data_IF_176788005593
#
_entry.id   IF_176788005593
#
_cell.length_a   1.000
_cell.length_b   1.000
_cell.length_c   1.000
_cell.angle_alpha   90.00
_cell.angle_beta   90.00
_cell.angle_gamma   90.00
#
_symmetry.space_group_name_H-M   'P 1'
#
loop_
_entity.id
_entity.type
_entity.pdbx_description
1 polymer ?
#
# COMPACT_ATOMS: atom_id res chain seq x y z
N UNK A 1 -26.60 41.86 -8.86
CA UNK A 1 -27.87 41.10 -9.86
C UNK A 1 -27.47 39.61 -9.50
N UNK A 2 -28.74 39.14 -9.14
CA UNK A 2 -28.96 37.59 -8.90
C UNK A 2 -29.17 37.34 -10.34
N UNK A 3 -28.66 35.78 -10.78
CA UNK A 3 -28.89 34.75 -10.96
C UNK A 3 -28.42 33.52 -10.57
N UNK A 4 -29.46 33.02 -9.64
CA UNK A 4 -29.43 30.99 -9.65
C UNK A 4 -29.59 30.42 -10.88
N UNK A 5 -29.23 29.27 -10.80
CA UNK A 5 -29.64 28.26 -11.95
C UNK A 5 -29.01 27.01 -11.13
N UNK A 6 -30.05 26.25 -10.63
CA UNK A 6 -29.98 24.81 -9.89
C UNK A 6 -29.99 24.07 -10.98
N UNK A 7 -29.14 23.22 -11.28
CA UNK A 7 -29.29 21.99 -11.93
C UNK A 7 -29.55 20.82 -10.98
N UNK A 8 -31.06 20.20 -10.86
CA UNK A 8 -31.35 19.37 -10.10
C UNK A 8 -31.22 18.08 -10.70
N UNK A 9 -31.13 16.88 -10.75
CA UNK A 9 -31.30 15.78 -11.23
C UNK A 9 -30.18 14.64 -12.02
N UNK A 10 -29.19 13.54 -11.43
CA UNK A 10 -30.39 12.50 -11.20
C UNK A 10 -29.84 11.61 -10.32
N UNK A 11 -30.49 10.84 -9.12
CA UNK A 11 -30.09 9.97 -8.79
C UNK A 11 -30.17 8.79 -9.15
N UNK A 12 -29.49 8.18 -10.18
CA UNK A 12 -29.81 6.51 -10.86
C UNK A 12 -29.92 5.42 -9.90
N UNK A 13 -30.68 5.61 -9.00
CA UNK A 13 -30.73 4.11 -8.45
C UNK A 13 -30.48 2.73 -9.21
N UNK A 14 -29.58 1.98 -8.84
CA UNK A 14 -29.16 0.83 -9.49
C UNK A 14 -29.39 0.10 -8.32
N UNK A 15 -30.79 -0.61 -8.45
CA UNK A 15 -31.03 -1.92 -7.47
C UNK A 15 -31.16 -2.78 -8.55
N UNK A 16 -29.51 -3.70 -8.32
CA UNK A 16 -29.63 -4.99 -9.03
C UNK A 16 -29.73 -6.04 -7.67
N UNK A 17 -30.54 -6.86 -7.43
CA UNK A 17 -31.07 -7.81 -6.72
C UNK A 17 -30.23 -8.86 -7.18
N UNK A 18 -28.74 -9.25 -7.13
CA UNK A 18 -28.71 -10.53 -7.24
C UNK A 18 -28.87 -12.13 -6.36
N UNK A 19 -30.16 -12.74 -6.51
CA UNK A 19 -30.31 -13.65 -5.84
C UNK A 19 -29.05 -14.92 -5.71
N UNK A 20 -29.38 -15.40 -4.52
CA UNK A 20 -28.51 -16.38 -3.79
C UNK A 20 -29.30 -17.74 -4.44
N UNK A 21 -28.42 -18.18 -5.02
CA UNK A 21 -28.95 -20.27 -5.43
C UNK A 21 -27.97 -20.51 -4.33
N UNK A 22 -28.84 -21.17 -3.54
CA UNK A 22 -28.82 -22.14 -2.35
C UNK A 22 -28.93 -23.32 -3.35
N UNK A 23 -28.10 -24.04 -3.46
CA UNK A 23 -28.09 -25.60 -4.19
C UNK A 23 -28.81 -26.27 -2.78
N UNK A 24 -29.45 -26.80 -2.63
CA UNK A 24 -30.04 -27.74 -2.18
C UNK A 24 -29.44 -29.80 -2.12
N UNK A 25 -28.03 -29.41 -1.75
CA UNK A 25 -27.29 -30.73 -1.62
C UNK A 25 -28.13 -31.72 -0.11
N UNK A 26 -29.47 -31.79 -0.44
CA UNK A 26 -30.14 -32.76 0.33
C UNK A 26 -29.07 -34.09 0.47
N UNK A 27 -29.02 -34.75 1.78
CA UNK A 27 -28.89 -36.09 2.39
C UNK A 27 -28.11 -36.11 3.60
N UNK A 28 -29.54 -35.76 4.56
CA UNK A 28 -30.12 -36.63 5.53
C UNK A 28 -28.65 -37.30 6.46
N UNK A 29 -28.90 -36.77 7.77
CA UNK A 29 -28.42 -37.33 9.06
C UNK A 29 -29.56 -38.60 9.20
N UNK A 30 -28.32 -39.69 9.40
CA UNK A 30 -29.11 -40.80 10.49
C UNK A 30 -28.34 -41.28 11.73
N UNK A 31 -29.00 -40.76 12.78
CA UNK A 31 -29.08 -41.24 13.56
C UNK A 31 -29.35 -42.80 14.61
N UNK A 32 -28.66 -42.94 15.79
CA UNK A 32 -28.75 -44.21 16.84
C UNK A 32 -28.88 -45.10 16.03
N UNK A 33 -28.58 -46.71 16.79
CA UNK A 33 -28.74 -46.89 18.29
C UNK A 33 -28.11 -48.28 18.79
N UNK A 34 -27.52 -48.09 20.03
CA UNK A 34 -27.66 -49.30 20.99
C UNK A 34 -26.59 -50.42 20.31
N UNK A 35 -25.96 -51.19 21.31
CA UNK A 35 -25.65 -51.20 22.64
C UNK A 35 -24.61 -52.26 23.25
N UNK A 36 -23.65 -51.99 24.13
CA UNK A 36 -23.39 -52.80 25.45
C UNK A 36 -21.99 -54.29 24.88
N UNK A 37 -21.70 -54.31 25.41
CA UNK A 37 -21.13 -55.19 26.54
C UNK A 37 -19.31 -55.25 27.30
N UNK A 38 -19.36 -55.16 28.36
CA UNK A 38 -18.35 -55.34 29.36
C UNK A 38 -17.42 -56.53 29.66
N UNK A 39 -16.27 -56.59 29.57
CA UNK A 39 -15.70 -56.87 30.98
C UNK A 39 -14.05 -56.53 30.95
N UNK A 40 -13.45 -56.17 32.34
CA UNK A 40 -12.53 -56.20 33.13
C UNK A 40 -11.42 -56.43 33.05
N UNK A 41 -9.75 -55.79 32.72
CA UNK A 41 -9.68 -56.46 34.42
C UNK A 41 -8.58 -55.07 34.74
N UNK A 42 -8.55 -55.35 35.77
CA UNK A 42 -7.71 -53.86 36.91
C UNK A 42 -6.61 -53.86 36.93
N UNK A 43 -5.15 -52.72 36.98
CA UNK A 43 -4.38 -52.52 38.02
C UNK A 43 -4.22 -50.72 38.06
N UNK A 44 -4.59 -50.26 39.65
CA UNK A 44 -4.23 -49.17 39.67
C UNK A 44 -2.15 -48.36 39.94
N UNK A 45 -1.95 -47.16 40.16
CA UNK A 45 -2.10 -46.15 39.45
C UNK A 45 -0.31 -45.80 39.04
N UNK A 46 -0.47 -44.18 38.03
CA UNK A 46 0.16 -43.51 38.80
C UNK A 46 0.33 -42.14 37.92
N UNK A 47 0.62 -40.83 38.78
CA UNK A 47 0.94 -39.36 37.90
C UNK A 47 0.28 -38.86 36.95
N UNK A 48 -0.60 -37.73 37.16
CA UNK A 48 -0.86 -36.98 36.56
C UNK A 48 0.25 -36.18 35.93
N UNK A 49 0.72 -36.23 34.58
CA UNK A 49 1.18 -34.67 34.03
C UNK A 49 0.16 -33.36 34.22
N UNK A 50 0.95 -33.09 35.04
CA UNK A 50 1.22 -31.25 35.10
C UNK A 50 1.75 -30.98 33.48
N UNK A 51 0.38 -30.61 32.92
CA UNK A 51 0.56 -29.98 31.58
C UNK A 51 -0.24 -28.78 31.32
N UNK A 52 0.44 -27.97 31.91
CA UNK A 52 0.06 -26.34 32.03
C UNK A 52 1.12 -25.71 32.74
N UNK A 53 1.80 -24.79 31.77
CA UNK A 53 2.68 -23.43 31.96
C UNK A 53 3.88 -23.19 31.47
N UNK A 54 4.22 -24.25 30.20
CA UNK A 54 5.05 -24.09 29.10
C UNK A 54 5.01 -23.17 27.63
N UNK A 55 3.14 -23.03 27.80
CA UNK A 55 2.50 -21.98 26.76
C UNK A 55 2.12 -21.35 26.85
N UNK A 56 1.85 -20.23 27.67
CA UNK A 56 1.93 -18.82 27.77
C UNK A 56 2.72 -18.02 27.80
N UNK A 57 3.96 -18.30 27.85
CA UNK A 57 5.58 -17.84 27.47
C UNK A 57 6.07 -17.38 26.38
N UNK A 58 5.48 -18.22 25.32
CA UNK A 58 5.96 -18.16 23.76
C UNK A 58 4.94 -17.32 23.25
N UNK A 59 3.59 -17.64 23.57
CA UNK A 59 2.40 -16.66 23.05
C UNK A 59 2.30 -15.15 23.41
N UNK A 60 3.07 -15.17 24.50
CA UNK A 60 3.04 -13.49 24.96
C UNK A 60 3.86 -12.70 23.92
N UNK A 61 5.38 -13.56 23.69
CA UNK A 61 6.44 -13.43 23.15
C UNK A 61 6.38 -13.04 21.57
N UNK A 62 5.59 -14.01 21.29
CA UNK A 62 5.12 -13.52 19.52
C UNK A 62 4.09 -12.52 19.09
N UNK A 63 2.98 -12.14 20.40
CA UNK A 63 2.22 -11.60 20.05
C UNK A 63 2.41 -9.99 20.52
N UNK A 64 4.17 -10.23 21.05
CA UNK A 64 4.95 -8.63 21.22
C UNK A 64 5.10 -8.34 19.80
N UNK A 65 6.15 -9.55 19.16
CA UNK A 65 6.87 -9.20 18.71
C UNK A 65 5.92 -8.89 17.08
N UNK A 66 4.65 -9.11 16.75
CA UNK A 66 4.22 -8.90 15.80
C UNK A 66 3.20 -7.49 15.94
N UNK A 67 2.69 -7.09 17.32
CA UNK A 67 2.36 -5.90 17.73
C UNK A 67 3.22 -5.08 17.07
N UNK A 68 4.89 -5.13 17.30
CA UNK A 68 5.70 -4.16 16.88
C UNK A 68 6.06 -3.94 15.58
N UNK A 69 6.00 -5.33 15.18
CA UNK A 69 6.15 -5.53 13.41
C UNK A 69 4.91 -4.59 12.79
N UNK A 70 3.35 -4.61 13.21
CA UNK A 70 2.44 -3.85 12.39
C UNK A 70 2.76 -2.92 13.13
N UNK A 71 3.28 -2.04 13.97
CA UNK A 71 3.72 -0.80 14.68
C UNK A 71 4.08 0.01 13.99
N UNK A 72 4.80 -0.74 12.93
CA UNK A 72 5.90 -0.09 11.86
C UNK A 72 5.09 0.13 10.29
N UNK A 73 4.08 -0.12 10.22
CA UNK A 73 3.56 -0.09 8.66
C UNK A 73 2.06 0.11 9.23
N UNK A 74 1.39 0.15 10.25
CA UNK A 74 -0.38 0.49 10.75
C UNK A 74 -0.16 2.53 10.26
N UNK A 75 -0.54 3.28 9.56
CA UNK A 75 -0.64 4.71 9.40
C UNK A 75 0.55 4.82 9.01
N UNK A 76 1.85 4.61 8.86
CA UNK A 76 3.17 4.82 8.34
C UNK A 76 2.93 4.80 6.74
N UNK A 77 3.56 5.82 6.17
CA UNK A 77 4.48 5.47 4.99
C UNK A 77 5.56 4.85 4.61
N UNK A 78 5.03 3.70 3.92
CA UNK A 78 5.69 2.31 3.97
C UNK A 78 7.01 2.87 2.68
N UNK A 79 6.90 4.04 1.98
CA UNK A 79 8.18 4.28 1.00
C UNK A 79 7.73 5.36 -0.17
N UNK A 80 8.57 5.62 -1.00
CA UNK A 80 8.65 6.52 -2.39
C UNK A 80 8.29 5.20 -2.89
N UNK A 81 7.28 5.07 -4.05
CA UNK A 81 6.96 4.44 -5.31
C UNK A 81 7.29 5.18 -6.37
N UNK A 82 8.07 5.33 -7.11
CA UNK A 82 8.66 5.90 -8.34
C UNK A 82 7.43 5.51 -9.39
N UNK A 83 6.61 6.58 -10.09
CA UNK A 83 6.17 6.28 -11.42
C UNK A 83 6.86 5.54 -12.56
N UNK A 84 6.40 4.82 -13.01
CA UNK A 84 7.14 4.64 -14.67
C UNK A 84 6.44 5.88 -15.79
N UNK A 85 7.27 5.88 -16.87
CA UNK A 85 7.33 7.35 -17.99
C UNK A 85 5.66 7.54 -18.33
N UNK A 86 4.93 6.67 -17.89
CA UNK A 86 3.24 6.55 -17.82
C UNK A 86 2.57 7.31 -17.02
N UNK A 87 3.14 7.61 -15.76
CA UNK A 87 2.88 8.47 -14.68
C UNK A 87 1.91 7.00 -13.54
N UNK A 88 2.35 6.04 -13.94
CA UNK A 88 1.61 4.94 -13.07
C UNK A 88 2.76 4.11 -12.54
N UNK A 89 2.08 3.73 -10.68
CA UNK A 89 2.80 3.07 -9.83
C UNK A 89 2.56 2.07 -9.73
N UNK A 90 3.39 1.21 -9.87
CA UNK A 90 2.76 -0.77 -9.48
C UNK A 90 2.10 -0.85 -8.62
N UNK A 91 1.06 -1.67 -8.39
CA UNK A 91 0.39 -2.08 -7.26
C UNK A 91 1.58 -3.35 -6.81
N UNK A 92 2.05 -4.23 -7.47
CA UNK A 92 2.82 -5.44 -7.41
C UNK A 92 4.23 -4.73 -6.34
N UNK A 93 4.94 -3.29 -6.82
CA UNK A 93 5.77 -3.26 -6.02
C UNK A 93 5.58 -2.60 -5.10
N UNK A 94 4.80 -1.69 -4.52
CA UNK A 94 3.66 -1.63 -3.43
C UNK A 94 3.98 -3.21 -2.40
N UNK A 95 3.08 -3.76 -2.83
CA UNK A 95 2.81 -4.94 -2.44
C UNK A 95 3.53 -5.61 -1.96
N UNK A 96 4.96 -5.71 -2.37
CA UNK A 96 6.30 -6.27 -2.20
C UNK A 96 7.01 -5.82 -1.19
N UNK A 97 6.91 -4.45 -1.37
CA UNK A 97 7.75 -3.33 -0.19
C UNK A 97 6.82 -4.10 1.30
N UNK A 98 5.81 -3.68 0.97
CA UNK A 98 5.16 -3.96 2.34
C UNK A 98 5.10 -5.27 2.83
N UNK A 99 4.95 -6.46 2.33
CA UNK A 99 5.45 -7.97 2.61
C UNK A 99 6.65 -7.56 3.41
N UNK A 100 8.15 -7.41 2.32
CA UNK A 100 9.12 -7.36 3.42
C UNK A 100 9.08 -6.26 4.55
N UNK A 101 8.42 -5.41 4.65
CA UNK A 101 8.39 -4.63 6.03
C UNK A 101 7.42 -5.60 7.52
N UNK A 102 6.85 -6.41 6.96
CA UNK A 102 5.89 -7.09 7.56
C UNK A 102 6.61 -8.49 7.58
N UNK A 103 7.76 -8.86 7.25
CA UNK A 103 8.55 -9.83 7.00
C UNK A 103 7.88 -11.32 6.86
N UNK A 104 6.86 -11.37 5.78
CA UNK A 104 5.41 -12.22 5.02
C UNK A 104 6.02 -12.17 4.19
N UNK A 105 5.79 -13.67 3.52
CA UNK A 105 5.48 -13.41 1.98
C UNK A 105 4.28 -12.47 1.06
N UNK A 106 4.09 -12.42 0.16
CA UNK A 106 3.20 -11.40 -1.16
C UNK A 106 2.20 -12.33 -0.89
N UNK A 107 2.00 -13.52 -1.12
CA UNK A 107 0.63 -14.54 -0.95
C UNK A 107 -0.50 -14.39 0.53
N UNK A 108 0.56 -13.81 1.68
CA UNK A 108 -0.11 -13.49 3.15
C UNK A 108 -0.87 -12.17 2.91
N UNK A 109 -0.64 -11.26 1.78
CA UNK A 109 -1.52 -10.10 1.91
C UNK A 109 -2.59 -10.36 0.92
N UNK A 110 -3.98 -10.20 1.35
CA UNK A 110 -4.91 -10.40 0.32
C UNK A 110 -5.52 -9.12 0.17
N UNK A 111 -6.40 -8.56 -0.92
CA UNK A 111 -7.18 -7.77 -0.83
C UNK A 111 -6.90 -6.62 -0.87
N UNK A 112 -5.78 -6.89 -1.44
CA UNK A 112 -4.95 -5.03 -1.16
C UNK A 112 -5.47 -4.01 -2.09
N UNK A 113 -6.12 -2.99 -1.20
CA UNK A 113 -6.64 -1.70 -1.46
C UNK A 113 -5.94 -0.52 -1.85
N UNK A 114 -5.66 0.20 -3.25
CA UNK A 114 -4.77 1.51 -2.87
C UNK A 114 -5.90 2.74 -3.58
N UNK A 115 -5.53 3.77 -2.76
CA UNK A 115 -5.87 4.96 -2.80
C UNK A 115 -4.67 5.73 -3.37
N UNK A 116 -4.56 6.13 -4.81
CA UNK A 116 -3.34 7.08 -5.73
C UNK A 116 -3.50 8.54 -5.43
N UNK A 117 -4.62 8.65 -4.94
CA UNK A 117 -5.07 10.58 -4.90
C UNK A 117 -4.89 10.69 -3.24
N UNK A 118 -4.52 10.05 -2.48
CA UNK A 118 -5.10 9.98 -0.88
C UNK A 118 -3.25 9.39 -0.83
N UNK A 119 -2.67 8.92 -1.81
CA UNK A 119 -1.55 8.15 -1.26
C UNK A 119 -1.49 7.22 -0.43
N UNK A 120 -2.77 6.58 -0.19
CA UNK A 120 -2.89 5.53 0.79
C UNK A 120 -3.38 3.75 0.25
N UNK A 121 -3.27 3.05 1.18
CA UNK A 121 -3.36 1.55 0.91
C UNK A 121 -4.12 0.81 2.40
N UNK A 122 -4.79 -0.11 2.11
CA UNK A 122 -5.47 -0.91 3.08
C UNK A 122 -5.33 -2.75 2.29
N UNK A 123 -4.99 -3.25 2.73
CA UNK A 123 -4.16 -4.81 3.25
C UNK A 123 -5.15 -5.65 4.26
N UNK A 124 -5.60 -6.99 3.47
CA UNK A 124 -5.74 -7.94 4.24
C UNK A 124 -4.58 -8.97 4.98
N UNK A 125 -5.14 -9.20 6.39
CA UNK A 125 -3.99 -10.38 6.56
C UNK A 125 -4.09 -11.41 7.11
N UNK A 126 -4.53 -12.54 6.31
CA UNK A 126 -5.57 -13.92 7.49
C UNK A 126 -4.67 -14.31 8.09
N UNK A 127 -3.46 -14.65 7.39
CA UNK A 127 -2.56 -15.38 8.92
C UNK A 127 -2.44 -14.52 10.42
N UNK A 128 -3.15 -13.52 10.60
CA UNK A 128 -2.98 -12.58 11.63
C UNK A 128 -4.27 -12.39 11.72
N UNK A 129 -5.63 -13.40 11.79
CA UNK A 129 -6.77 -13.08 12.20
C UNK A 129 -7.62 -12.67 11.14
N UNK A 130 -7.26 -12.45 9.98
CA UNK A 130 -7.95 -11.55 8.99
C UNK A 130 -7.60 -9.82 9.35
N UNK A 131 -7.07 -9.75 10.01
CA UNK A 131 -6.77 -7.99 10.39
C UNK A 131 -6.69 -7.55 9.46
N UNK A 132 -6.96 -6.54 9.17
CA UNK A 132 -6.60 -5.35 8.08
C UNK A 132 -5.82 -3.89 8.74
N UNK A 133 -4.91 -3.60 7.68
CA UNK A 133 -3.58 -2.93 8.04
C UNK A 133 -4.05 -2.23 7.29
N UNK A 134 -4.01 -0.99 7.45
CA UNK A 134 -3.84 0.64 6.94
C UNK A 134 -2.33 1.11 6.66
N UNK A 135 -1.91 1.94 5.49
CA UNK A 135 -0.42 2.16 5.07
C UNK A 135 -0.87 3.63 4.36
N UNK A 136 0.20 4.26 4.46
CA UNK A 136 0.36 5.37 3.37
C UNK A 136 1.80 5.36 2.46
N UNK A 137 2.02 5.81 1.44
CA UNK A 137 3.04 6.06 0.70
C UNK A 137 3.21 7.23 0.12
N UNK A 138 4.16 7.12 -1.04
CA UNK A 138 4.45 8.61 -1.55
C UNK A 138 4.65 8.11 -3.19
N UNK A 139 4.86 9.19 -3.95
CA UNK A 139 4.84 9.06 -5.34
C UNK A 139 5.47 10.24 -5.96
N UNK A 140 6.63 10.21 -5.91
CA UNK A 140 7.09 11.15 -6.50
C UNK A 140 8.67 10.87 -7.57
N UNK A 141 8.88 11.02 -8.76
CA UNK A 141 10.06 10.64 -9.69
C UNK A 141 11.68 11.61 -8.75
N UNK A 142 12.31 10.50 -8.51
CA UNK A 142 13.80 10.95 -8.14
C UNK A 142 14.61 11.47 -9.56
N UNK A 143 15.04 12.77 -9.76
CA UNK A 143 15.31 13.54 -10.67
C UNK A 143 16.95 13.30 -10.44
N UNK A 144 17.60 12.88 -9.17
CA UNK A 144 19.07 13.37 -8.30
C UNK A 144 19.38 14.50 -8.55
N UNK A 145 21.06 14.82 -8.86
CA UNK A 145 20.97 15.99 -9.07
C UNK A 145 21.12 16.93 -10.04
N UNK A 146 20.79 18.47 -9.93
CA UNK A 146 20.72 19.39 -10.87
C UNK A 146 22.15 20.03 -10.63
N UNK A 147 22.73 20.43 -11.39
CA UNK A 147 23.74 21.23 -11.55
C UNK A 147 23.13 22.80 -11.20
N UNK A 148 23.43 23.58 -10.97
CA UNK A 148 23.44 25.04 -11.00
C UNK A 148 24.38 25.76 -11.62
N UNK A 149 24.19 26.89 -11.57
CA UNK A 149 25.25 28.31 -12.44
C UNK A 149 24.68 29.41 -11.20
N UNK A 150 26.51 29.81 -11.32
CA UNK A 150 26.55 31.22 -10.85
C UNK A 150 26.52 32.24 -11.63
N UNK A 151 25.19 33.24 -11.43
CA UNK A 151 25.72 34.28 -12.13
C UNK A 151 25.25 36.02 -10.71
N UNK A 152 26.32 36.93 -10.73
CA UNK A 152 26.37 37.45 -9.81
C UNK A 152 26.88 36.86 -8.43
N UNK A 153 27.39 36.17 -8.26
CA UNK A 153 27.26 34.98 -7.01
C UNK A 153 26.12 34.80 -6.43
N UNK A 154 24.69 35.20 -7.30
CA UNK A 154 23.33 34.47 -6.89
C UNK A 154 23.51 32.63 -7.52
N UNK A 155 23.47 31.75 -6.93
CA UNK A 155 22.48 30.48 -7.77
C UNK A 155 21.72 30.41 -8.59
N UNK A 156 21.33 29.98 -10.08
CA UNK A 156 20.92 29.75 -10.69
C UNK A 156 20.36 28.30 -10.54
N UNK A 157 19.21 28.28 -10.67
CA UNK A 157 18.46 27.12 -11.30
C UNK A 157 17.81 26.83 -12.24
N UNK A 158 18.65 26.69 -13.21
CA UNK A 158 17.41 26.28 -15.03
C UNK A 158 16.22 25.53 -14.75
N UNK A 159 15.23 25.54 -15.07
CA UNK A 159 13.76 25.26 -15.59
C UNK A 159 14.42 24.24 -16.77
N UNK A 160 15.17 24.89 -17.85
CA UNK A 160 15.23 24.29 -18.99
C UNK A 160 15.97 23.13 -18.41
N UNK A 161 17.16 22.93 -17.94
CA UNK A 161 18.06 21.91 -17.53
C UNK A 161 17.14 20.87 -16.44
N UNK A 162 16.16 21.18 -15.65
CA UNK A 162 15.03 20.34 -15.23
C UNK A 162 14.56 19.44 -16.12
N UNK A 163 14.12 20.24 -16.97
CA UNK A 163 13.23 19.85 -17.95
C UNK A 163 13.94 18.50 -18.79
N UNK A 164 15.02 19.40 -19.33
CA UNK A 164 15.92 18.14 -19.84
C UNK A 164 15.77 16.91 -19.28
N UNK A 165 16.60 16.66 -18.08
CA UNK A 165 17.01 15.66 -17.06
C UNK A 165 15.85 14.64 -16.99
N UNK A 166 14.59 15.41 -16.52
CA UNK A 166 13.03 15.12 -16.82
C UNK A 166 12.61 14.19 -17.71
N UNK A 167 13.13 15.02 -19.39
CA UNK A 167 12.47 14.42 -20.38
C UNK A 167 13.67 12.88 -20.35
N UNK A 168 14.86 13.06 -20.51
CA UNK A 168 16.25 12.31 -20.91
C UNK A 168 15.65 10.75 -19.95
N UNK A 169 15.39 11.21 -18.52
CA UNK A 169 15.10 9.81 -17.76
C UNK A 169 13.44 9.47 -17.78
N UNK A 170 12.31 10.34 -18.43
CA UNK A 170 11.14 9.39 -18.80
C UNK A 170 11.55 8.76 -20.34
N UNK A 171 12.44 9.14 -21.24
CA UNK A 171 12.48 9.03 -22.37
C UNK A 171 11.48 9.54 -22.81
N UNK A 172 11.30 10.45 -22.85
CA UNK A 172 9.99 11.33 -23.71
C UNK A 172 10.95 12.72 -24.21
N UNK A 173 10.04 13.68 -24.78
CA UNK A 173 10.48 14.69 -25.51
C UNK A 173 10.43 15.86 -25.10
N UNK A 174 11.59 16.83 -24.75
CA UNK A 174 11.65 18.14 -24.26
C UNK A 174 9.63 18.80 -23.75
N UNK A 175 9.35 18.42 -26.04
CA UNK A 175 8.18 19.41 -26.03
C UNK A 175 7.06 18.68 -25.32
N UNK A 176 6.89 17.03 -25.37
CA UNK A 176 5.78 16.77 -24.66
C UNK A 176 5.71 17.38 -22.78
N UNK A 177 6.55 17.70 -22.18
CA UNK A 177 6.43 17.84 -20.64
C UNK A 177 6.16 19.53 -20.45
N UNK A 178 4.79 19.84 -19.95
CA UNK A 178 4.14 21.09 -20.13
C UNK A 178 3.58 21.59 -18.93
N UNK A 179 3.90 22.85 -18.20
CA UNK A 179 3.21 23.24 -17.05
C UNK A 179 4.40 22.88 -15.85
N UNK A 180 5.22 22.93 -16.31
CA UNK A 180 6.80 22.58 -14.82
C UNK A 180 6.70 23.65 -13.94
N UNK A 181 6.74 23.12 -13.05
CA UNK A 181 6.74 24.24 -11.60
C UNK A 181 7.44 23.38 -10.62
N UNK A 182 8.23 24.08 -10.05
CA UNK A 182 9.89 23.87 -9.33
C UNK A 182 9.69 25.23 -8.09
N UNK A 183 9.82 24.10 -6.78
CA UNK A 183 10.55 25.07 -5.99
C UNK A 183 11.56 24.43 -5.16
N UNK A 184 12.28 24.87 -4.90
CA UNK A 184 13.62 24.71 -4.27
C UNK A 184 13.40 25.20 -2.77
N UNK A 185 14.20 24.40 -1.73
CA UNK A 185 14.78 25.20 -0.48
C UNK A 185 15.82 24.06 0.37
N UNK A 186 16.43 24.51 0.57
CA UNK A 186 18.06 24.10 1.65
C UNK A 186 18.67 23.28 0.51
N UNK A 187 18.61 23.18 -0.62
CA UNK A 187 19.64 22.39 -1.63
C UNK A 187 18.63 20.77 -1.96
N UNK A 188 17.34 20.95 -1.53
CA UNK A 188 16.59 20.43 -1.99
C UNK A 188 15.51 20.64 -2.83
N UNK A 189 15.19 20.27 -4.08
CA UNK A 189 14.08 20.36 -5.27
C UNK A 189 13.15 19.97 -4.68
N UNK A 190 11.58 20.32 -5.50
CA UNK A 190 10.36 19.70 -5.42
C UNK A 190 9.97 20.25 -7.08
N UNK A 191 9.02 19.25 -7.37
CA UNK A 191 8.25 19.82 -8.89
C UNK A 191 7.20 18.84 -9.31
N UNK A 192 6.33 19.88 -9.90
CA UNK A 192 5.46 19.07 -10.83
C UNK A 192 5.78 19.24 -12.24
N UNK A 193 4.88 18.59 -13.18
CA UNK A 193 5.28 18.40 -14.96
C UNK A 193 3.66 17.72 -14.95
N UNK A 194 3.26 17.91 -16.06
CA UNK A 194 1.95 17.57 -16.68
C UNK A 194 2.50 17.00 -18.16
N UNK A 195 2.22 16.55 -19.15
CA UNK A 195 3.17 15.52 -20.22
C UNK A 195 1.54 15.44 -21.35
N UNK A 196 2.12 15.58 -22.06
CA UNK A 196 0.97 15.37 -23.86
C UNK A 196 1.51 13.41 -23.64
N UNK A 197 2.03 12.84 -22.98
CA UNK A 197 2.85 11.30 -23.25
C UNK A 197 1.63 10.41 -21.85
N UNK A 198 1.42 11.02 -20.86
CA UNK A 198 0.73 10.34 -19.79
C UNK A 198 -0.34 11.33 -18.81
N UNK A 199 -1.32 10.90 -18.61
CA UNK A 199 -2.43 11.51 -17.69
C UNK A 199 -1.83 11.90 -16.34
N UNK A 200 -2.44 13.20 -15.94
CA UNK A 200 -2.44 13.49 -14.50
C UNK A 200 -0.82 14.35 -14.76
N UNK A 201 -0.61 14.89 -13.02
CA UNK A 201 0.51 15.60 -13.15
C UNK A 201 1.35 14.56 -12.16
N UNK A 202 2.49 14.67 -12.78
CA UNK A 202 3.88 13.63 -12.15
C UNK A 202 4.63 14.80 -11.18
N UNK A 203 4.91 14.15 -9.82
CA UNK A 203 5.75 14.88 -8.92
C UNK A 203 6.80 14.42 -9.26
N UNK A 204 8.08 14.96 -8.90
CA UNK A 204 8.98 14.83 -8.61
C UNK A 204 10.19 16.00 -7.80
N UNK A 205 11.16 15.12 -6.81
CA UNK A 205 12.27 15.68 -6.63
C UNK A 205 13.73 15.55 -7.16
N UNK A 206 14.94 16.59 -6.98
CA UNK A 206 16.21 16.85 -6.97
C UNK A 206 16.76 16.92 -6.06
N UNK A 207 18.21 17.06 -5.95
CA UNK A 207 18.52 17.96 -5.32
C UNK A 207 19.96 18.76 -5.95
N UNK A 208 20.24 20.17 -5.19
CA UNK A 208 20.62 20.86 -6.05
C UNK A 208 22.66 20.93 -5.92
N UNK A 209 23.20 20.32 -6.77
CA UNK A 209 24.50 20.44 -6.98
C UNK A 209 25.08 21.72 -6.71
N UNK A 210 25.62 22.74 -6.09
CA UNK A 210 26.14 23.69 -5.75
C UNK A 210 27.61 23.50 -6.66
N UNK A 211 27.84 23.79 -7.87
CA UNK A 211 29.42 23.96 -8.35
C UNK A 211 30.33 24.72 -7.03
N UNK A 212 31.13 24.11 -6.65
CA UNK A 212 32.19 24.77 -5.74
C UNK A 212 33.27 25.41 -6.46
#
# INVERSE_FOLDING_TARGET
MKKLLTILGSIGLIATTSAAVIACGDRAPSAKSAEKVENKEKTKPSEAPKKGEKSEEKENEKDKELKAVFSKVEGQNIGNFQPNNKNIVSQGDIKKELANKLGVSESDLQGLKLNYDDKSGEVTLPKFNNKNLKFKFTTFYQLGKIKTSKIDNVLFLSQLDIKKELANKLKVKESDLQELKTDSTNGIGAGSVRSKTFVGILEFKFEIDENK
#
